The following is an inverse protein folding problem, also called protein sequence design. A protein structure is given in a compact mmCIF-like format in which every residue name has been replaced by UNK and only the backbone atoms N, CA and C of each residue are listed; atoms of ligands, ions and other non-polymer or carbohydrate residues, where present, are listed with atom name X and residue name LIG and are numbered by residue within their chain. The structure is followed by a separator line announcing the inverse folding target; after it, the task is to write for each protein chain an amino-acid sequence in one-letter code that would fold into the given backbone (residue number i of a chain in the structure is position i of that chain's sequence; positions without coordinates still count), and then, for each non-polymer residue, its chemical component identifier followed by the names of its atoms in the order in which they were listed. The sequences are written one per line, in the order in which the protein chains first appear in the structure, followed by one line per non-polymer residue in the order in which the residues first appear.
data_IF_805293491725
#
_entry.id   IF_805293491725
#
_cell.length_a   1.000
_cell.length_b   1.000
_cell.length_c   1.000
_cell.angle_alpha   90.00
_cell.angle_beta   90.00
_cell.angle_gamma   90.00
#
_symmetry.space_group_name_H-M   'P 1'
#
loop_
_entity.id
_entity.type
_entity.pdbx_description
1 polymer ?
#
# COMPACT_ATOMS: atom_id res chain seq x y z
N UNK A 1 -14.80 24.29 -10.26
CA UNK A 1 -14.45 23.18 -9.48
C UNK A 1 -15.46 22.89 -8.68
N UNK A 2 -17.03 22.01 -8.73
CA UNK A 2 -17.34 22.27 -6.93
C UNK A 2 -17.26 21.26 -6.02
N UNK A 3 -17.15 21.56 -4.91
CA UNK A 3 -16.79 20.70 -4.02
C UNK A 3 -18.23 20.04 -3.22
N UNK A 4 -18.22 18.49 -3.05
CA UNK A 4 -19.01 17.67 -2.55
C UNK A 4 -18.89 17.28 -0.98
N UNK A 5 -19.90 17.42 -0.34
CA UNK A 5 -19.58 17.04 0.87
C UNK A 5 -20.20 15.63 1.47
N UNK A 6 -19.45 14.42 2.40
CA UNK A 6 -19.80 13.47 3.02
C UNK A 6 -20.11 13.92 4.58
N UNK A 7 -21.56 13.34 4.55
CA UNK A 7 -21.95 13.27 6.00
C UNK A 7 -21.77 11.98 6.68
N UNK A 8 -21.15 11.66 8.09
CA UNK A 8 -20.77 10.65 8.36
C UNK A 8 -21.03 9.75 9.72
N UNK A 9 -21.58 9.00 10.52
CA UNK A 9 -22.26 8.89 11.28
C UNK A 9 -20.63 7.72 11.95
N UNK A 10 -20.06 8.00 13.02
CA UNK A 10 -19.04 7.86 13.63
C UNK A 10 -19.38 7.59 14.93
N UNK A 11 -19.15 5.99 15.41
CA UNK A 11 -19.24 5.33 16.89
C UNK A 11 -18.37 6.49 17.57
N UNK A 12 -18.62 6.51 18.79
CA UNK A 12 -18.59 7.46 20.46
C UNK A 12 -17.00 7.15 19.95
N UNK A 13 -16.42 6.17 21.01
CA UNK A 13 -15.06 5.70 20.62
C UNK A 13 -14.44 5.49 19.43
N UNK A 14 -14.49 6.01 18.40
CA UNK A 14 -14.02 5.94 17.17
C UNK A 14 -13.72 7.84 17.38
N UNK A 15 -14.83 8.19 17.25
CA UNK A 15 -14.77 9.73 17.26
C UNK A 15 -13.57 10.71 18.18
N UNK A 16 -13.50 9.73 19.27
CA UNK A 16 -12.65 10.05 20.63
C UNK A 16 -11.56 9.60 20.14
N UNK A 17 -11.36 8.95 19.75
CA UNK A 17 -9.58 8.48 19.64
C UNK A 17 -9.29 9.10 18.01
N UNK A 18 -10.09 9.59 16.86
CA UNK A 18 -9.96 10.18 16.26
C UNK A 18 -9.74 11.87 16.68
N UNK A 19 -9.96 12.58 17.67
CA UNK A 19 -10.06 13.49 18.30
C UNK A 19 -8.59 13.84 19.04
N UNK A 20 -8.32 12.97 19.65
CA UNK A 20 -6.90 12.46 20.15
C UNK A 20 -5.89 12.29 18.99
N UNK A 21 -6.11 11.85 18.02
CA UNK A 21 -4.84 11.62 16.95
C UNK A 21 -4.52 13.02 16.40
N UNK A 22 -5.81 13.74 16.04
CA UNK A 22 -5.56 15.06 15.66
C UNK A 22 -4.86 15.82 16.26
N UNK A 23 -5.06 16.14 17.91
CA UNK A 23 -4.07 16.58 18.28
C UNK A 23 -2.89 16.23 18.76
N UNK A 24 -2.52 14.80 18.71
CA UNK A 24 -1.45 14.78 18.44
C UNK A 24 -0.51 15.02 17.42
N UNK A 25 -0.99 14.84 16.18
CA UNK A 25 -0.12 14.54 14.99
C UNK A 25 -0.48 16.03 14.32
N UNK A 26 -0.70 16.72 14.55
CA UNK A 26 -0.88 18.14 13.98
C UNK A 26 -2.12 18.48 13.22
N UNK A 27 -3.21 17.53 13.13
CA UNK A 27 -4.55 18.10 12.05
C UNK A 27 -5.24 18.93 12.80
N UNK A 28 -5.84 19.80 11.76
CA UNK A 28 -6.77 20.96 12.47
C UNK A 28 -8.18 20.33 13.08
N UNK A 29 -8.54 19.27 12.04
CA UNK A 29 -9.80 18.48 12.87
C UNK A 29 -9.92 17.43 12.14
N UNK A 30 -10.88 16.64 13.06
CA UNK A 30 -11.22 15.07 12.08
C UNK A 30 -11.26 15.04 10.65
N UNK A 31 -12.20 15.73 10.46
CA UNK A 31 -12.50 16.04 8.83
C UNK A 31 -11.43 16.14 7.84
N UNK A 32 -10.30 16.78 8.18
CA UNK A 32 -9.19 16.63 7.49
C UNK A 32 -8.33 15.96 7.54
N UNK A 33 -8.31 15.05 8.98
CA UNK A 33 -7.94 13.95 9.17
C UNK A 33 -8.38 12.90 8.13
N UNK A 34 -10.19 12.59 8.49
CA UNK A 34 -10.94 11.98 7.42
C UNK A 34 -10.47 12.13 5.79
N UNK A 35 -10.24 13.41 5.63
CA UNK A 35 -9.49 13.36 4.02
C UNK A 35 -8.44 13.37 3.81
N UNK A 36 -7.57 13.00 4.47
CA UNK A 36 -6.08 13.04 3.97
C UNK A 36 -5.87 11.40 4.05
N UNK A 37 -6.66 10.24 5.36
CA UNK A 37 -6.40 9.29 5.03
C UNK A 37 -7.37 8.61 3.75
N UNK A 38 -7.96 9.45 3.55
CA UNK A 38 -9.32 8.82 2.61
C UNK A 38 -7.92 9.55 1.17
N UNK A 39 -7.53 10.42 1.10
CA UNK A 39 -6.65 10.97 -0.25
C UNK A 39 -5.25 9.59 -0.07
N UNK A 40 -5.00 9.39 0.92
CA UNK A 40 -3.81 8.49 1.17
C UNK A 40 -3.76 6.87 0.60
N UNK A 41 -5.37 6.39 0.86
CA UNK A 41 -6.34 4.85 1.01
C UNK A 41 -5.98 5.41 -0.96
N UNK A 42 -6.50 6.22 -1.24
CA UNK A 42 -7.26 6.54 -3.06
C UNK A 42 -6.20 6.83 -3.57
N UNK A 43 -4.93 7.13 -3.41
CA UNK A 43 -3.85 8.24 -4.28
C UNK A 43 -2.32 7.71 -4.05
N UNK A 44 -2.41 6.73 -2.94
CA UNK A 44 -1.12 5.75 -2.93
C UNK A 44 -1.17 4.87 -4.48
N UNK A 45 -0.61 5.38 -5.06
CA UNK A 45 -0.10 5.47 -6.78
C UNK A 45 0.84 5.20 -7.38
N UNK A 46 1.72 5.63 -6.16
CA UNK A 46 3.42 5.41 -6.54
C UNK A 46 3.79 4.01 -5.78
N UNK A 47 3.17 3.33 -5.12
CA UNK A 47 3.68 1.94 -4.84
C UNK A 47 2.06 0.95 -5.20
N UNK A 48 2.07 0.47 -6.23
CA UNK A 48 1.42 -0.17 -6.34
C UNK A 48 1.39 -1.84 -5.63
N UNK A 49 1.07 -2.37 -4.89
CA UNK A 49 1.57 -3.41 -3.93
C UNK A 49 0.81 -4.77 -4.91
N UNK A 50 0.89 -4.18 -6.19
CA UNK A 50 0.66 -5.13 -7.28
C UNK A 50 1.55 -5.05 -7.79
N UNK A 51 2.24 -6.41 -8.70
CA UNK A 51 3.12 -6.31 -9.89
C UNK A 51 1.87 -6.26 -10.74
N UNK A 52 2.79 -5.40 -11.61
CA UNK A 52 1.75 -4.58 -12.91
C UNK A 52 2.13 -6.24 -13.72
N UNK A 53 1.11 -6.37 -15.11
CA UNK A 53 1.04 -7.33 -16.03
C UNK A 53 2.65 -7.79 -16.17
N UNK A 54 3.05 -6.90 -16.75
CA UNK A 54 4.87 -6.83 -17.32
C UNK A 54 5.77 -7.58 -16.24
N UNK A 55 5.65 -6.92 -15.02
CA UNK A 55 6.34 -7.96 -14.01
C UNK A 55 5.94 -8.89 -13.74
N UNK A 56 4.77 -9.51 -13.88
CA UNK A 56 3.86 -10.40 -13.78
C UNK A 56 4.62 -11.48 -15.10
N UNK A 57 4.30 -11.05 -16.13
CA UNK A 57 5.31 -11.42 -17.24
C UNK A 57 6.80 -11.73 -17.43
N UNK A 58 7.39 -10.68 -16.57
CA UNK A 58 8.84 -10.69 -16.95
C UNK A 58 9.19 -11.56 -15.14
N UNK A 59 8.93 -12.18 -14.52
CA UNK A 59 8.77 -12.99 -13.56
C UNK A 59 8.72 -14.60 -14.22
N UNK A 60 7.74 -14.45 -14.82
CA UNK A 60 7.01 -15.77 -15.58
C UNK A 60 8.40 -15.91 -16.94
N UNK A 61 8.97 -14.82 -17.34
CA UNK A 61 9.84 -15.01 -18.30
C UNK A 61 11.22 -15.94 -17.33
N UNK A 62 11.67 -15.21 -16.21
CA UNK A 62 12.74 -15.39 -15.62
C UNK A 62 13.13 -16.81 -15.56
N UNK A 63 11.47 -17.32 -14.20
CA UNK A 63 11.30 -18.87 -13.68
C UNK A 63 11.61 -19.78 -15.31
N UNK A 64 10.79 -19.51 -16.14
CA UNK A 64 10.85 -20.68 -17.83
C UNK A 64 12.17 -20.41 -17.90
N UNK A 65 13.22 -19.31 -18.37
CA UNK A 65 14.57 -19.18 -18.84
C UNK A 65 15.47 -20.48 -17.75
N UNK A 66 15.10 -19.84 -16.17
CA UNK A 66 15.83 -20.49 -15.20
C UNK A 66 15.65 -22.23 -15.11
N UNK A 67 14.68 -22.62 -15.83
CA UNK A 67 14.46 -23.90 -15.70
C UNK A 67 14.96 -24.31 -16.95
N UNK A 68 14.73 -24.30 -17.58
CA UNK A 68 15.38 -24.16 -19.26
C UNK A 68 16.80 -24.46 -19.55
N UNK A 69 17.28 -23.34 -18.72
CA UNK A 69 19.09 -23.16 -18.63
C UNK A 69 19.26 -24.17 -17.30
N UNK A 70 18.49 -24.83 -16.86
CA UNK A 70 18.65 -25.75 -15.01
C UNK A 70 19.47 -25.28 -14.23
N UNK A 71 19.19 -24.09 -14.21
CA UNK A 71 19.60 -23.46 -12.91
C UNK A 71 18.22 -23.42 -11.84
N UNK A 72 18.25 -24.32 -11.68
CA UNK A 72 16.90 -24.99 -10.15
C UNK A 72 17.92 -25.02 -8.74
N UNK A 73 17.82 -23.47 -7.89
CA UNK A 73 18.75 -23.82 -7.00
C UNK A 73 17.84 -23.61 -5.72
N UNK A 74 18.27 -24.05 -4.75
CA UNK A 74 17.12 -24.04 -3.56
C UNK A 74 16.64 -22.78 -2.58
N UNK A 75 15.80 -22.61 -1.50
CA UNK A 75 14.87 -21.92 -1.02
C UNK A 75 16.53 -21.35 -0.46
N UNK A 76 17.26 -22.09 0.61
CA UNK A 76 18.61 -21.74 1.12
C UNK A 76 19.61 -21.05 0.06
N UNK A 77 20.19 -21.35 -0.90
CA UNK A 77 20.87 -20.22 -1.84
C UNK A 77 20.08 -19.43 -2.28
N UNK A 78 18.62 -19.25 -2.62
CA UNK A 78 17.90 -18.13 -3.20
C UNK A 78 17.93 -16.92 -2.33
N UNK A 79 17.77 -17.29 -1.05
CA UNK A 79 17.86 -16.40 0.01
C UNK A 79 19.13 -15.97 0.31
N UNK A 80 20.55 -16.34 0.37
CA UNK A 80 21.39 -16.09 0.18
C UNK A 80 21.99 -15.30 -0.91
N UNK A 81 21.82 -15.20 -1.78
CA UNK A 81 21.80 -14.52 -3.05
C UNK A 81 21.21 -13.03 -2.89
N UNK A 82 19.93 -13.00 -2.85
CA UNK A 82 18.89 -12.01 -2.67
C UNK A 82 19.18 -10.91 -1.59
N UNK A 83 20.24 -11.70 -0.73
CA UNK A 83 20.76 -10.57 1.19
C UNK A 83 21.62 -9.83 0.64
N UNK A 84 22.40 -9.62 -0.94
CA UNK A 84 22.76 -8.87 -0.78
C UNK A 84 22.47 -7.58 -1.77
#
# INVERSE_FOLDING_TARGET
MGTKQLNVKLPEKLLQNAQKYVKTFGFTNVQELIRDSLREKIFESRYDETFTQREINLIDSVIKTSLEQGHVISEEELVNVLRT
#
